data_IF_515619646786
#
_entry.id   IF_515619646786
#
_cell.length_a   1.000
_cell.length_b   1.000
_cell.length_c   1.000
_cell.angle_alpha   90.00
_cell.angle_beta   90.00
_cell.angle_gamma   90.00
#
_symmetry.space_group_name_H-M   'P 1'
#
loop_
_entity.id
_entity.type
_entity.pdbx_description
1 polymer ?
#
# COMPACT_ATOMS: atom_id res chain seq x y z
N UNK A 1 -32.25 -22.14 1.74
CA UNK A 1 -31.57 -21.82 0.83
C UNK A 1 -30.82 -20.39 0.59
N UNK A 2 -29.37 -20.31 0.35
CA UNK A 2 -28.74 -19.00 0.58
C UNK A 2 -28.83 -18.60 -1.15
N UNK A 3 -29.97 -17.67 -1.51
CA UNK A 3 -29.92 -17.22 -2.88
C UNK A 3 -28.47 -16.93 -3.31
N UNK A 4 -28.18 -17.32 -4.75
CA UNK A 4 -26.92 -16.63 -5.40
C UNK A 4 -26.44 -15.50 -5.06
N UNK A 5 -27.26 -14.30 -5.17
CA UNK A 5 -27.11 -13.13 -4.81
C UNK A 5 -26.53 -12.99 -3.31
N UNK A 6 -26.86 -13.62 -2.14
CA UNK A 6 -26.12 -13.61 -1.27
C UNK A 6 -24.48 -13.61 -0.64
N UNK A 7 -24.46 -15.09 -1.72
CA UNK A 7 -23.10 -15.30 -1.95
C UNK A 7 -22.15 -14.17 -2.93
N UNK A 8 -22.47 -13.49 -3.46
CA UNK A 8 -21.93 -12.48 -4.23
C UNK A 8 -21.46 -11.39 -3.17
N UNK A 9 -23.12 -11.22 -2.65
CA UNK A 9 -22.56 -9.91 -1.54
C UNK A 9 -21.73 -9.90 -0.59
N UNK A 10 -21.72 -11.61 0.05
CA UNK A 10 -20.70 -12.00 0.71
C UNK A 10 -19.30 -11.22 0.35
N UNK A 11 -18.94 -11.77 -0.55
CA UNK A 11 -17.75 -11.92 -1.11
C UNK A 11 -16.90 -10.13 -1.65
N UNK A 12 -18.20 -9.58 -2.13
CA UNK A 12 -17.72 -8.28 -2.56
C UNK A 12 -17.19 -7.11 -1.31
N UNK A 13 -18.33 -7.85 -0.09
CA UNK A 13 -18.32 -7.12 1.25
C UNK A 13 -16.57 -7.80 2.07
N UNK A 14 -16.03 -9.00 1.55
CA UNK A 14 -14.39 -9.32 2.03
C UNK A 14 -13.63 -9.01 1.13
N UNK A 15 -13.98 -8.72 -0.09
CA UNK A 15 -12.76 -7.73 -1.04
C UNK A 15 -12.74 -6.16 -0.43
N UNK A 16 -13.59 -5.90 -0.39
CA UNK A 16 -14.34 -4.24 0.25
C UNK A 16 -13.41 -3.62 1.36
N UNK A 17 -13.80 -5.09 2.22
CA UNK A 17 -12.90 -4.57 3.50
C UNK A 17 -11.13 -5.25 3.41
N UNK A 18 -10.55 -5.52 2.73
CA UNK A 18 -9.18 -6.10 2.55
C UNK A 18 -9.06 -4.80 1.97
N UNK A 19 -9.23 -4.24 1.03
CA UNK A 19 -8.93 -2.98 0.12
C UNK A 19 -9.53 -1.87 1.24
N UNK A 20 -9.97 -1.48 1.85
CA UNK A 20 -10.56 -0.62 2.97
C UNK A 20 -9.25 -0.46 4.16
N UNK A 21 -8.98 -1.81 4.28
CA UNK A 21 -7.60 -2.24 5.59
C UNK A 21 -6.39 -1.78 4.90
N UNK A 22 -6.20 -2.23 3.66
CA UNK A 22 -4.89 -1.88 2.93
C UNK A 22 -4.62 -0.28 2.60
N UNK A 23 -5.81 0.63 2.32
CA UNK A 23 -5.81 1.94 1.92
C UNK A 23 -5.93 2.54 3.55
N UNK A 24 -6.36 2.28 4.53
CA UNK A 24 -6.22 3.08 5.70
C UNK A 24 -4.66 3.08 5.97
N UNK A 25 -4.12 1.65 6.38
CA UNK A 25 -2.69 1.71 6.60
C UNK A 25 -1.58 2.24 5.96
N UNK A 26 -2.02 2.16 4.38
CA UNK A 26 -1.10 3.00 3.46
C UNK A 26 -1.02 4.66 3.91
N UNK A 27 -2.58 4.81 4.46
CA UNK A 27 -2.86 6.49 4.36
C UNK A 27 -2.10 6.92 6.04
N UNK A 28 -2.01 6.01 6.64
CA UNK A 28 -1.40 6.09 8.11
C UNK A 28 -0.31 6.16 7.97
N UNK A 29 0.12 5.16 7.30
CA UNK A 29 1.91 5.13 6.46
C UNK A 29 2.58 6.99 5.96
N UNK A 30 1.72 7.49 5.40
CA UNK A 30 1.51 8.15 4.65
C UNK A 30 2.22 9.35 4.97
N UNK A 31 0.79 9.25 6.20
CA UNK A 31 0.96 10.77 7.19
C UNK A 31 1.98 10.37 8.50
N UNK A 32 2.50 8.97 8.67
CA UNK A 32 3.39 9.11 9.28
C UNK A 32 4.96 9.58 8.56
N UNK A 33 5.02 9.35 7.21
CA UNK A 33 6.17 9.92 6.77
C UNK A 33 5.89 11.63 6.34
N UNK A 34 4.98 12.46 6.14
CA UNK A 34 4.64 13.23 5.91
C UNK A 34 5.29 14.35 7.18
N UNK A 35 4.76 13.59 8.53
CA UNK A 35 5.55 14.05 9.71
C UNK A 35 7.33 14.16 9.77
N UNK A 36 7.34 13.07 9.11
CA UNK A 36 9.03 12.72 9.14
C UNK A 36 9.63 13.71 8.37
N UNK A 37 9.16 13.74 6.86
CA UNK A 37 9.35 14.95 6.12
C UNK A 37 9.78 16.28 6.44
N UNK A 38 9.29 16.49 7.69
CA UNK A 38 8.90 18.14 8.15
C UNK A 38 9.76 18.30 9.38
N UNK A 39 10.43 17.81 9.96
CA UNK A 39 11.16 17.73 11.05
C UNK A 39 13.14 17.61 10.94
N UNK A 40 13.30 18.13 8.92
CA UNK A 40 14.64 17.87 8.95
C UNK A 40 15.36 19.18 8.40
N UNK A 41 14.68 20.57 8.89
CA UNK A 41 15.65 21.57 9.13
C UNK A 41 17.03 21.69 9.74
N UNK A 42 18.32 21.45 9.27
CA UNK A 42 19.25 21.64 9.73
C UNK A 42 19.54 23.30 9.47
N UNK A 43 19.26 23.86 10.67
CA UNK A 43 19.82 25.17 10.53
C UNK A 43 21.06 25.24 11.26
N UNK A 44 22.14 25.56 10.47
CA UNK A 44 23.71 25.60 10.80
C UNK A 44 23.83 26.71 11.59
N UNK A 45 24.27 26.40 12.85
CA UNK A 45 24.99 27.55 13.64
C UNK A 45 26.26 28.25 12.37
N UNK A 46 26.13 29.34 12.46
CA UNK A 46 27.23 30.79 12.27
C UNK A 46 28.94 29.97 11.93
N UNK A 47 29.07 29.13 13.11
CA UNK A 47 30.19 28.63 13.34
C UNK A 47 30.62 27.48 13.25
N UNK A 48 29.21 26.58 12.97
CA UNK A 48 29.44 24.70 12.62
C UNK A 48 29.81 24.47 11.38
N UNK A 49 29.68 25.64 10.58
CA UNK A 49 29.41 24.97 8.97
C UNK A 49 30.95 24.36 8.53
N UNK A 50 31.83 24.48 9.41
CA UNK A 50 33.19 23.33 9.50
C UNK A 50 32.91 22.03 9.82
N UNK A 51 32.10 22.33 10.78
CA UNK A 51 32.05 20.88 11.34
C UNK A 51 31.08 19.87 10.63
N UNK A 52 32.47 18.42 10.27
CA UNK A 52 31.67 17.78 9.54
C UNK A 52 30.62 17.05 10.09
N UNK A 53 29.18 16.94 9.63
CA UNK A 53 27.99 16.72 10.76
C UNK A 53 28.61 14.86 10.62
N UNK A 54 28.69 14.67 12.64
CA UNK A 54 28.65 13.23 12.80
C UNK A 54 28.46 12.09 11.92
N UNK A 55 29.01 11.38 11.70
CA UNK A 55 28.72 10.11 10.93
C UNK A 55 26.93 9.20 11.20
N UNK A 56 27.01 8.92 12.48
CA UNK A 56 25.63 8.61 13.03
C UNK A 56 24.45 9.34 12.44
N UNK A 57 23.98 10.66 12.42
CA UNK A 57 23.48 11.82 11.70
C UNK A 57 23.32 11.39 10.53
N UNK A 58 24.37 11.03 9.63
CA UNK A 58 23.63 11.26 8.32
C UNK A 58 23.42 9.24 7.60
N UNK A 59 23.67 8.25 9.09
CA UNK A 59 23.68 7.11 8.73
C UNK A 59 21.46 7.16 9.06
N UNK A 60 21.11 7.83 9.98
CA UNK A 60 20.40 7.70 10.71
C UNK A 60 19.24 8.54 9.42
N UNK A 61 19.68 9.54 9.33
CA UNK A 61 18.83 10.36 7.83
C UNK A 61 18.95 9.58 6.91
N UNK A 62 19.59 8.76 5.97
CA UNK A 62 19.35 7.68 5.17
C UNK A 62 18.80 6.71 5.42
N UNK A 63 18.65 5.86 6.28
CA UNK A 63 17.66 4.85 7.50
C UNK A 63 16.48 5.46 7.22
N UNK A 64 16.84 6.61 7.65
CA UNK A 64 14.77 6.97 7.47
C UNK A 64 14.08 7.62 5.90
N UNK A 65 15.15 7.88 5.24
CA UNK A 65 14.25 7.99 3.87
C UNK A 65 14.67 7.23 3.41
N UNK A 66 15.51 5.46 3.31
CA UNK A 66 15.19 4.71 2.77
C UNK A 66 13.87 3.68 3.54
N UNK A 67 13.89 3.51 4.15
CA UNK A 67 12.59 3.06 5.04
C UNK A 67 11.50 3.55 4.58
N UNK A 68 11.26 5.05 4.55
CA UNK A 68 10.22 5.71 3.94
C UNK A 68 10.19 5.81 2.64
N UNK A 69 10.57 5.14 1.73
CA UNK A 69 10.42 5.83 0.23
C UNK A 69 9.91 4.01 0.30
N UNK A 70 10.31 3.11 0.74
CA UNK A 70 10.09 1.37 0.54
C UNK A 70 8.68 1.27 1.05
N UNK A 71 8.42 2.15 2.50
CA UNK A 71 6.73 2.09 2.89
C UNK A 71 6.22 2.39 2.13
N UNK A 72 6.50 3.57 1.24
CA UNK A 72 5.23 4.28 0.68
C UNK A 72 4.93 3.44 -0.52
N UNK A 73 5.83 3.05 -1.02
CA UNK A 73 6.17 2.57 -2.39
C UNK A 73 5.76 1.24 -2.54
N UNK A 74 5.64 0.17 -1.12
CA UNK A 74 4.79 -1.15 -0.95
C UNK A 74 3.72 -0.82 -0.55
N UNK A 75 2.97 0.39 0.29
CA UNK A 75 1.72 0.22 0.61
C UNK A 75 1.25 1.41 -1.00
N UNK A 76 1.62 1.36 -1.53
CA UNK A 76 0.98 2.29 -2.80
C UNK A 76 0.70 0.94 -3.77
N UNK A 77 1.57 -0.04 -3.95
CA UNK A 77 1.76 -1.41 -4.84
C UNK A 77 0.33 -2.12 -4.04
N UNK A 78 0.34 -1.99 -2.62
CA UNK A 78 -0.95 -2.86 -2.14
C UNK A 78 -2.21 -2.14 -2.02
N UNK A 79 -1.92 -0.98 -2.24
CA UNK A 79 -3.21 -0.15 -2.70
C UNK A 79 -3.75 -0.37 -3.73
N UNK A 80 -2.70 -0.88 -5.10
CA UNK A 80 -2.89 -0.70 -6.39
C UNK A 80 -3.75 -2.36 -6.61
N UNK A 81 -2.97 -2.91 -5.91
CA UNK A 81 -3.38 -4.57 -6.24
C UNK A 81 -5.18 -5.00 -5.96
N UNK A 82 -4.72 -4.16 -4.38
CA UNK A 82 -6.56 -4.60 -4.20
C UNK A 82 -7.25 -3.89 -4.62
N UNK A 83 -7.11 -2.80 -4.76
CA UNK A 83 -7.84 -1.76 -6.03
C UNK A 83 -8.74 -2.32 -7.24
N UNK A 84 -7.30 -2.86 -7.88
CA UNK A 84 -8.39 -3.32 -8.97
C UNK A 84 -8.65 -4.44 -9.07
N UNK A 85 -8.18 -5.29 -7.82
CA UNK A 85 -9.01 -6.72 -7.62
C UNK A 85 -10.26 -6.67 -7.08
N UNK A 86 -10.60 -5.73 -6.51
CA UNK A 86 -12.14 -5.39 -6.08
C UNK A 86 -12.64 -5.01 -7.28
N UNK A 87 -12.08 -3.59 -8.18
CA UNK A 87 -13.04 -3.27 -9.49
C UNK A 87 -13.32 -4.09 -10.17
N UNK A 88 -12.23 -5.27 -10.50
CA UNK A 88 -12.04 -7.04 -11.55
C UNK A 88 -13.26 -8.18 -10.58
N UNK A 89 -13.88 -7.57 -9.42
CA UNK A 89 -14.54 -8.93 -8.53
C UNK A 89 -13.51 -10.20 -8.94
N UNK A 90 -12.13 -10.33 -8.81
CA UNK A 90 -11.32 -11.26 -8.67
C UNK A 90 -11.15 -11.61 -7.87
N UNK A 91 -12.02 -13.18 -7.40
CA UNK A 91 -11.43 -13.44 -5.78
C UNK A 91 -10.49 -14.68 -5.63
N UNK A 92 -9.77 -15.05 -6.73
CA UNK A 92 -9.18 -15.80 -6.77
C UNK A 92 -7.74 -15.72 -7.59
N UNK A 93 -6.62 -16.35 -7.08
CA UNK A 93 -5.63 -15.73 -8.58
C UNK A 93 -5.75 -16.86 -9.52
N UNK A 94 -6.47 -17.76 -9.43
CA UNK A 94 -6.62 -18.40 -10.91
C UNK A 94 -7.81 -18.09 -11.75
N UNK A 95 -8.94 -17.24 -11.36
CA UNK A 95 -9.63 -16.65 -11.82
C UNK A 95 -8.96 -14.82 -12.34
N UNK A 96 -8.00 -14.58 -11.87
CA UNK A 96 -7.04 -13.85 -12.01
C UNK A 96 -6.28 -14.30 -13.32
N UNK A 97 -5.55 -15.18 -13.43
CA UNK A 97 -5.10 -15.55 -14.37
C UNK A 97 -5.78 -16.21 -15.40
N UNK A 98 -7.05 -16.86 -15.47
CA UNK A 98 -8.32 -16.81 -16.44
C UNK A 98 -8.40 -15.74 -17.12
N UNK A 99 -8.76 -14.64 -16.48
CA UNK A 99 -9.30 -13.29 -17.19
C UNK A 99 -7.74 -12.92 -18.05
N UNK A 100 -7.00 -13.07 -17.32
CA UNK A 100 -5.49 -12.54 -18.45
C UNK A 100 -5.35 -12.82 -19.46
N UNK A 101 -5.74 -14.47 -19.61
CA UNK A 101 -5.50 -15.23 -20.64
C UNK A 101 -5.89 -15.14 -21.65
N UNK A 102 -7.48 -14.17 -21.44
CA UNK A 102 -8.56 -14.39 -22.48
C UNK A 102 -9.64 -15.24 -22.25
N UNK A 103 -9.49 -16.35 -21.20
CA UNK A 103 -10.39 -17.69 -20.94
C UNK A 103 -11.60 -16.58 -20.20
N UNK A 104 -12.24 -15.98 -20.63
CA UNK A 104 -13.53 -16.00 -20.11
C UNK A 104 -14.36 -17.33 -19.20
N UNK A 105 -14.22 -17.08 -17.59
CA UNK A 105 -14.47 -18.75 -17.21
C UNK A 105 -15.99 -17.54 -17.47
N UNK A 106 -17.10 -18.43 -18.02
CA UNK A 106 -18.18 -18.29 -17.63
C UNK A 106 -19.07 -18.54 -16.06
N UNK A 107 -19.54 -17.97 -15.23
CA UNK A 107 -20.32 -18.36 -13.95
C UNK A 107 -20.02 -19.99 -13.52
N UNK A 108 -19.67 -20.48 -12.81
CA UNK A 108 -19.66 -21.71 -12.22
C UNK A 108 -21.41 -21.52 -11.69
N UNK A 109 -22.13 -22.41 -12.58
CA UNK A 109 -23.93 -22.15 -11.63
C UNK A 109 -24.19 -24.02 -11.27
N UNK A 110 -23.77 -23.98 -10.15
CA UNK A 110 -24.46 -25.06 -8.96
C UNK A 110 -25.04 -24.26 -7.70
#
# INVERSE_FOLDING_TARGET
MITDSDKFKARRKQQMLRFFGATLLTLLSFKIMLKQLQTVKYVPNLFQQNIKQVPSAKKQKIGKSLGGTVGITLGGFLMGITGTCWTLDIGTLDEFKQKFHGIDSQPDVE
#
